data_IF_322299292673
#
_entry.id   IF_322299292673
#
_cell.length_a   1.000
_cell.length_b   1.000
_cell.length_c   1.000
_cell.angle_alpha   90.00
_cell.angle_beta   90.00
_cell.angle_gamma   90.00
#
_symmetry.space_group_name_H-M   'P 1'
#
loop_
_entity.id
_entity.type
_entity.pdbx_description
1 polymer ?
#
# COMPACT_ATOMS: atom_id res chain seq x y z
N UNK A 1 12.74 -18.56 6.17
CA UNK A 1 12.87 -17.71 5.06
C UNK A 1 11.11 -16.84 5.80
N UNK A 2 10.56 -15.16 6.40
CA UNK A 2 9.20 -15.11 6.76
C UNK A 2 8.82 -14.72 5.59
N UNK A 3 7.60 -14.65 5.09
CA UNK A 3 7.12 -13.89 3.63
C UNK A 3 5.94 -12.99 5.03
N UNK A 4 5.49 -12.06 4.50
CA UNK A 4 4.27 -11.54 4.98
C UNK A 4 3.50 -10.51 3.69
N UNK A 5 2.37 -11.45 3.99
CA UNK A 5 1.15 -10.44 2.46
C UNK A 5 0.24 -9.58 3.67
N UNK A 6 0.60 -7.99 3.23
CA UNK A 6 -0.65 -7.42 4.06
C UNK A 6 -1.58 -7.19 3.33
N UNK A 7 -3.14 -7.31 3.48
CA UNK A 7 -4.33 -7.39 3.00
C UNK A 7 -5.16 -6.17 3.52
N UNK A 8 -5.09 -5.22 3.17
CA UNK A 8 -5.99 -3.88 3.43
C UNK A 8 -7.51 -3.91 3.13
N UNK A 9 -8.35 -3.91 3.63
CA UNK A 9 -9.76 -3.72 3.16
C UNK A 9 -10.18 -2.15 3.27
N UNK A 10 -11.00 -1.92 2.66
CA UNK A 10 -10.81 -0.13 2.56
C UNK A 10 -9.69 0.50 2.56
N UNK A 11 -8.69 -0.30 1.30
CA UNK A 11 -7.50 0.52 0.80
C UNK A 11 -7.35 2.16 0.01
N UNK A 12 -8.27 2.20 -0.02
CA UNK A 12 -9.12 3.76 -0.54
C UNK A 12 -9.39 4.43 0.46
N UNK A 13 -9.49 4.09 2.08
CA UNK A 13 -10.35 4.90 3.04
C UNK A 13 -9.05 5.74 3.61
N UNK A 14 -9.48 7.03 4.35
CA UNK A 14 -8.90 8.38 4.97
C UNK A 14 -7.58 7.25 5.68
N UNK A 15 -8.17 6.36 6.80
CA UNK A 15 -7.06 5.49 8.06
C UNK A 15 -6.17 5.20 6.62
N UNK A 16 -6.12 4.33 5.66
CA UNK A 16 -5.30 4.02 4.73
C UNK A 16 -3.98 4.78 4.43
N UNK A 17 -5.03 5.90 3.72
CA UNK A 17 -3.82 6.97 3.31
C UNK A 17 -3.05 7.68 4.34
N UNK A 18 -3.64 7.82 5.49
CA UNK A 18 -2.98 9.02 6.31
C UNK A 18 -1.96 8.31 7.80
N UNK A 19 -2.42 6.80 7.71
CA UNK A 19 -1.90 6.21 8.88
C UNK A 19 -1.01 4.63 8.24
N UNK A 20 -2.08 4.03 7.62
CA UNK A 20 -1.09 2.72 7.35
C UNK A 20 0.15 2.66 6.32
N UNK A 21 -0.23 2.98 5.20
CA UNK A 21 0.43 3.61 4.31
C UNK A 21 1.62 4.00 4.83
N UNK A 22 2.21 5.36 5.33
CA UNK A 22 3.04 6.11 5.78
C UNK A 22 3.65 5.06 6.83
N UNK A 23 3.05 4.80 7.72
CA UNK A 23 3.74 3.54 8.81
C UNK A 23 4.66 2.62 8.05
N UNK A 24 3.77 1.77 7.00
CA UNK A 24 4.13 0.61 6.45
C UNK A 24 5.42 1.48 5.54
N UNK A 25 5.47 2.45 4.76
CA UNK A 25 6.52 3.47 4.24
C UNK A 25 8.02 3.48 5.03
N UNK A 26 7.62 3.91 6.66
CA UNK A 26 8.72 3.76 7.70
C UNK A 26 9.10 3.19 7.61
N UNK A 27 8.36 1.94 8.28
CA UNK A 27 9.25 0.60 8.49
C UNK A 27 9.53 -0.39 7.04
N UNK A 28 9.43 0.26 5.79
CA UNK A 28 10.42 -0.28 4.71
C UNK A 28 11.79 0.79 4.64
N UNK A 29 11.59 1.98 4.76
CA UNK A 29 12.73 2.70 4.84
C UNK A 29 13.46 2.90 6.17
N UNK A 30 13.53 2.14 7.45
CA UNK A 30 14.28 1.29 8.20
C UNK A 30 14.59 -0.09 8.07
N UNK A 31 14.13 -0.50 7.47
CA UNK A 31 14.76 -2.00 7.30
C UNK A 31 14.08 -3.00 7.89
N UNK A 32 12.85 -2.42 8.68
CA UNK A 32 11.76 -3.36 9.96
C UNK A 32 11.03 -4.17 8.97
N UNK A 33 10.84 -4.42 7.85
CA UNK A 33 10.04 -5.48 6.71
C UNK A 33 10.96 -6.77 6.74
N UNK A 34 10.23 -7.88 6.23
CA UNK A 34 10.77 -9.05 5.83
C UNK A 34 11.40 -8.74 4.68
N UNK A 35 11.86 -9.28 4.10
CA UNK A 35 12.63 -9.12 2.83
C UNK A 35 11.85 -9.43 1.52
N UNK A 36 10.85 -10.40 1.70
CA UNK A 36 9.73 -10.43 1.03
C UNK A 36 8.33 -10.21 1.92
N UNK A 37 7.95 -8.63 1.28
CA UNK A 37 6.68 -8.60 1.95
C UNK A 37 5.96 -7.86 0.36
N UNK A 38 4.53 -8.18 0.74
CA UNK A 38 3.31 -7.93 -0.44
C UNK A 38 2.44 -6.76 0.62
N UNK A 39 2.13 -5.37 0.02
CA UNK A 39 0.85 -4.85 0.50
C UNK A 39 -0.21 -5.18 -0.40
N UNK A 40 -1.43 -5.66 -0.23
CA UNK A 40 -2.98 -5.68 -1.33
C UNK A 40 -3.62 -4.45 -0.40
N UNK A 41 -3.75 -3.38 -0.65
CA UNK A 41 -4.97 -2.63 -0.62
C UNK A 41 -6.15 -2.50 -1.56
N UNK A 42 -7.31 -3.54 -0.75
CA UNK A 42 -8.65 -3.21 -1.20
C UNK A 42 -9.27 -2.37 -1.32
N UNK A 43 -9.99 -1.85 -2.75
CA UNK A 43 -11.45 -1.23 -2.57
C UNK A 43 -12.48 -1.41 -4.05
N UNK A 44 -13.27 -0.49 -3.94
CA UNK A 44 -14.02 -0.83 -4.84
C UNK A 44 -14.24 0.26 -6.18
N UNK A 45 -12.79 0.98 -6.47
CA UNK A 45 -13.06 2.01 -7.37
C UNK A 45 -11.82 1.02 -8.22
N UNK A 46 -12.41 1.73 -9.53
CA UNK A 46 -11.51 1.16 -10.80
C UNK A 46 -10.25 1.75 -11.02
N UNK A 47 -9.34 1.34 -10.49
CA UNK A 47 -8.04 1.92 -10.39
C UNK A 47 -7.10 0.56 -10.88
N UNK A 48 -6.29 1.02 -11.46
CA UNK A 48 -4.74 0.37 -11.87
C UNK A 48 -3.88 0.39 -10.53
N UNK A 49 -2.95 -0.10 -10.65
CA UNK A 49 -1.63 -0.10 -9.46
C UNK A 49 -0.77 1.37 -10.17
N UNK A 50 -1.31 1.95 -11.08
CA UNK A 50 -0.40 2.97 -11.09
C UNK A 50 -1.44 4.25 -10.91
N UNK A 51 -2.86 4.12 -11.09
CA UNK A 51 -3.61 5.16 -11.02
C UNK A 51 -3.55 5.37 -9.56
N UNK A 52 -3.30 4.31 -8.45
CA UNK A 52 -3.02 4.19 -7.16
C UNK A 52 -2.24 4.41 -6.22
N UNK A 53 -0.98 4.29 -7.09
CA UNK A 53 0.57 4.96 -6.77
C UNK A 53 0.32 5.90 -7.05
N UNK A 54 -0.62 7.28 -8.00
CA UNK A 54 -0.19 8.48 -8.48
C UNK A 54 -1.00 9.06 -6.70
N UNK A 55 -2.02 8.07 -6.45
CA UNK A 55 -2.94 8.82 -5.37
C UNK A 55 -2.46 8.67 -4.27
N UNK A 56 -1.50 7.69 -3.18
CA UNK A 56 -0.98 7.38 -2.11
C UNK A 56 0.65 8.12 -2.34
N UNK A 57 0.90 8.47 -3.17
CA UNK A 57 2.59 9.49 -3.42
C UNK A 57 2.12 10.66 -2.63
N UNK A 58 1.12 11.71 -2.52
CA UNK A 58 1.08 12.83 -1.70
C UNK A 58 1.23 12.26 -0.32
N UNK A 59 0.15 11.61 0.15
CA UNK A 59 -0.31 10.89 1.40
C UNK A 59 0.77 10.02 1.91
N UNK A 60 2.25 9.65 1.11
CA UNK A 60 2.73 8.80 1.99
C UNK A 60 4.02 10.45 2.17
N UNK A 61 4.35 11.34 1.04
CA UNK A 61 5.03 11.96 1.36
C UNK A 61 4.94 13.34 2.12
N UNK A 62 3.52 13.28 2.89
CA UNK A 62 2.57 14.34 3.84
C UNK A 62 3.24 13.65 5.58
N UNK A 63 3.06 12.39 4.74
CA UNK A 63 2.47 11.69 6.74
C UNK A 63 3.46 10.60 7.16
N UNK A 64 4.44 10.33 6.08
CA UNK A 64 5.85 9.77 6.50
C UNK A 64 6.60 10.39 7.36
N UNK A 65 6.97 9.62 8.66
CA UNK A 65 8.14 10.06 9.67
C UNK A 65 8.97 10.30 9.32
N UNK A 66 9.82 9.81 7.97
CA UNK A 66 10.91 9.70 7.40
C UNK A 66 10.89 10.57 6.18
N UNK A 67 12.48 11.04 5.80
CA UNK A 67 12.43 11.84 4.16
C UNK A 67 12.26 10.73 3.12
N UNK A 68 11.03 11.24 2.63
CA UNK A 68 10.72 10.41 0.93
C UNK A 68 12.01 11.03 0.45
N UNK A 69 11.95 10.14 -0.37
CA UNK A 69 12.93 10.30 -1.55
C UNK A 69 12.29 9.40 -3.04
N UNK A 70 12.05 9.82 -4.35
CA UNK A 70 11.24 9.30 -5.21
C UNK A 70 12.06 7.81 -5.58
N UNK A 71 13.50 7.86 -5.45
CA UNK A 71 13.64 6.06 -5.71
C UNK A 71 12.92 5.28 -4.71
N UNK A 72 13.37 5.71 -3.13
CA UNK A 72 13.03 4.92 -2.42
C UNK A 72 11.32 5.07 -2.40
N UNK A 73 10.67 5.66 -3.07
CA UNK A 73 9.15 5.47 -2.56
C UNK A 73 8.61 4.73 -4.23
N UNK A 74 9.00 4.78 -5.46
CA UNK A 74 9.32 3.78 -6.63
C UNK A 74 9.80 2.28 -5.93
N UNK A 75 10.57 2.33 -5.51
CA UNK A 75 11.09 0.85 -4.76
C UNK A 75 10.18 0.50 -3.94
N UNK A 76 9.74 1.26 -2.53
CA UNK A 76 8.41 0.82 -2.34
C UNK A 76 7.20 0.29 -2.95
N UNK A 77 7.13 1.00 -3.82
CA UNK A 77 6.30 0.73 -4.80
C UNK A 77 5.46 -0.30 -5.35
N UNK A 78 6.73 -1.36 -5.71
CA UNK A 78 7.07 -2.58 -6.16
C UNK A 78 6.27 -3.35 -5.02
N UNK A 79 5.70 -3.21 -3.85
CA UNK A 79 5.39 -3.78 -3.28
C UNK A 79 3.44 -3.70 -2.75
N UNK A 80 3.62 -2.70 -3.29
CA UNK A 80 2.14 -2.04 -3.51
C UNK A 80 1.12 -2.86 -4.57
N UNK A 81 0.54 -3.46 -4.56
CA UNK A 81 -0.63 -4.16 -5.49
C UNK A 81 -2.38 -3.88 -5.05
N UNK A 82 -2.30 -3.03 -6.26
CA UNK A 82 -4.22 -2.42 -5.80
C UNK A 82 -5.32 -3.64 -6.39
N UNK A 83 -6.31 -4.11 -5.67
CA UNK A 83 -6.70 -4.97 -5.97
C UNK A 83 -8.38 -4.77 -6.10
N UNK A 84 -9.14 -4.18 -7.08
CA UNK A 84 -10.67 -3.98 -7.02
C UNK A 84 -11.44 -5.49 -6.58
N UNK A 85 -12.42 -5.33 -5.68
CA UNK A 85 -13.42 -6.02 -5.34
C UNK A 85 -14.43 -5.33 -4.76
N UNK A 86 -15.50 -5.53 -4.64
CA UNK A 86 -16.94 -5.67 -4.38
C UNK A 86 -16.58 -7.13 -3.01
N UNK A 87 -16.66 -6.26 -1.64
CA UNK A 87 -16.76 -7.22 0.03
C UNK A 87 -17.73 -7.85 -0.08
N UNK A 88 -18.93 -7.31 -0.91
CA UNK A 88 -19.94 -8.12 -0.63
C UNK A 88 -20.59 -9.36 -2.09
N UNK A 89 -19.36 -9.99 -2.79
CA UNK A 89 -19.52 -10.47 -3.67
C UNK A 89 -18.42 -11.47 -3.53
N UNK A 90 -19.09 -12.50 -3.13
CA UNK A 90 -18.88 -13.68 -3.06
C UNK A 90 -17.48 -14.40 -3.73
N UNK A 91 -17.87 -14.00 -4.77
CA UNK A 91 -16.86 -14.45 -6.16
C UNK A 91 -15.74 -14.20 -6.21
N UNK A 92 -15.54 -13.09 -5.98
CA UNK A 92 -14.53 -12.12 -6.03
C UNK A 92 -13.35 -12.48 -4.74
N UNK A 93 -13.78 -13.35 -4.21
CA UNK A 93 -12.44 -13.80 -3.33
C UNK A 93 -11.76 -15.01 -3.32
N UNK A 94 -12.52 -15.79 -4.94
CA UNK A 94 -12.12 -16.60 -5.11
C UNK A 94 -10.18 -16.61 -6.24
#
# INVERSE_FOLDING_TARGET
MNKLTLTIFGGTGDLTYRKLLPAMYNLFIKNQLPEEFLITPIGRRDYTDADYHEIIEPWISEFAQVKVKDEQLQAFFKHIHYFRMDFTDQAQYE
#
